data_IF_282199230253
#
_entry.id   IF_282199230253
#
_cell.length_a   1.000
_cell.length_b   1.000
_cell.length_c   1.000
_cell.angle_alpha   90.00
_cell.angle_beta   90.00
_cell.angle_gamma   90.00
#
_symmetry.space_group_name_H-M   'P 1'
#
loop_
_entity.id
_entity.type
_entity.pdbx_description
1 polymer ?
#
# COMPACT_ATOMS: atom_id res chain seq x y z
N UNK A 1 -59.08 16.11 -41.90
CA UNK A 1 -58.82 18.00 -42.33
C UNK A 1 -57.90 17.99 -41.39
N UNK A 2 -56.69 18.40 -41.71
CA UNK A 2 -55.86 19.66 -41.09
C UNK A 2 -54.94 19.01 -40.01
N UNK A 3 -53.89 18.92 -39.79
CA UNK A 3 -52.57 20.02 -39.67
C UNK A 3 -52.47 20.81 -38.43
N UNK A 4 -51.11 21.02 -38.33
CA UNK A 4 -49.28 20.81 -38.61
C UNK A 4 -48.95 21.23 -37.32
N UNK A 5 -47.17 21.09 -36.95
CA UNK A 5 -46.25 21.33 -36.93
C UNK A 5 -45.85 22.28 -35.98
N UNK A 6 -44.56 21.36 -35.71
CA UNK A 6 -43.59 22.48 -35.05
C UNK A 6 -43.06 22.85 -33.89
N UNK A 7 -42.71 22.94 -32.66
CA UNK A 7 -40.79 22.87 -33.08
C UNK A 7 -39.94 22.55 -31.99
N UNK A 8 -38.48 22.41 -32.07
CA UNK A 8 -38.00 21.33 -31.44
C UNK A 8 -36.91 22.05 -30.22
N UNK A 9 -36.47 20.79 -29.77
CA UNK A 9 -35.79 21.15 -28.57
C UNK A 9 -34.47 21.91 -29.22
N UNK A 10 -34.13 22.65 -28.24
CA UNK A 10 -32.07 23.06 -27.61
C UNK A 10 -31.84 23.44 -26.65
N UNK A 11 -31.65 23.00 -25.33
CA UNK A 11 -30.75 23.20 -24.68
C UNK A 11 -29.50 22.59 -23.84
N UNK A 12 -28.29 22.74 -24.73
CA UNK A 12 -27.16 22.83 -24.36
C UNK A 12 -26.25 23.41 -22.94
N UNK A 13 -26.18 22.29 -21.65
CA UNK A 13 -25.58 22.84 -20.83
C UNK A 13 -24.46 22.01 -20.92
N UNK A 14 -23.25 22.78 -21.56
CA UNK A 14 -21.70 22.18 -21.32
C UNK A 14 -21.45 21.15 -20.29
N UNK A 15 -21.12 19.97 -20.15
CA UNK A 15 -20.22 19.40 -18.98
C UNK A 15 -18.88 20.41 -18.94
N UNK A 16 -18.63 20.67 -17.63
CA UNK A 16 -17.57 20.81 -16.91
C UNK A 16 -16.72 19.62 -16.59
N UNK A 17 -16.10 19.18 -17.20
CA UNK A 17 -14.79 18.38 -16.81
C UNK A 17 -14.44 18.31 -15.80
N UNK A 18 -14.76 17.47 -14.69
CA UNK A 18 -14.06 18.04 -13.66
C UNK A 18 -12.89 17.24 -13.69
N UNK A 19 -11.87 17.29 -13.16
CA UNK A 19 -10.68 17.21 -13.13
C UNK A 19 -10.20 15.70 -12.18
N UNK A 20 -9.34 14.65 -12.81
CA UNK A 20 -9.06 13.97 -11.80
C UNK A 20 -8.51 14.13 -10.46
N UNK A 21 -8.58 13.75 -9.02
CA UNK A 21 -7.64 13.65 -7.96
C UNK A 21 -6.40 13.78 -8.23
N UNK A 22 -5.69 14.06 -7.16
CA UNK A 22 -3.98 14.21 -7.33
C UNK A 22 -3.39 12.45 -7.19
N UNK A 23 -2.09 12.86 -7.79
CA UNK A 23 -1.33 11.58 -8.00
C UNK A 23 -0.25 11.73 -6.97
N UNK A 24 -0.83 10.27 -6.28
CA UNK A 24 0.30 10.16 -5.09
C UNK A 24 2.04 9.58 -5.97
N UNK A 25 3.03 10.59 -6.31
CA UNK A 25 3.94 10.19 -6.04
C UNK A 25 4.40 9.32 -7.27
N UNK A 26 4.50 9.65 -8.26
CA UNK A 26 5.78 8.93 -9.19
C UNK A 26 6.82 9.95 -9.17
N UNK A 27 8.30 9.98 -9.29
CA UNK A 27 9.70 10.48 -9.06
C UNK A 27 9.36 11.24 -10.33
N UNK A 28 10.57 12.37 -10.43
CA UNK A 28 11.26 13.67 -10.67
C UNK A 28 11.78 12.34 -12.22
N UNK A 29 11.61 13.18 -13.43
CA UNK A 29 12.53 13.19 -14.36
C UNK A 29 12.55 14.17 -14.50
N UNK A 30 13.88 15.33 -14.29
CA UNK A 30 14.07 17.09 -15.38
C UNK A 30 14.80 16.32 -16.84
N UNK A 31 14.60 17.32 -17.60
CA UNK A 31 15.55 18.03 -18.57
C UNK A 31 15.01 17.41 -20.49
N UNK A 32 15.52 18.42 -20.91
CA UNK A 32 15.23 18.97 -22.26
C UNK A 32 14.59 20.19 -22.77
N UNK A 33 15.03 21.12 -23.10
CA UNK A 33 15.83 22.38 -23.17
C UNK A 33 15.48 23.05 -23.99
N UNK A 34 16.09 24.15 -24.16
CA UNK A 34 16.53 25.47 -25.47
C UNK A 34 17.08 26.41 -24.67
N UNK A 35 18.33 26.38 -25.68
CA UNK A 35 19.40 27.45 -25.69
C UNK A 35 19.07 28.71 -26.20
N UNK A 36 19.78 30.12 -25.32
CA UNK A 36 20.20 30.82 -26.23
C UNK A 36 21.06 31.95 -24.98
N UNK A 37 22.34 32.10 -25.16
CA UNK A 37 23.24 33.15 -24.63
C UNK A 37 23.56 34.53 -25.29
N UNK A 38 24.32 35.01 -25.45
CA UNK A 38 24.89 35.97 -23.49
C UNK A 38 24.82 37.41 -23.73
N UNK A 39 24.56 38.39 -22.82
CA UNK A 39 24.96 39.57 -22.94
C UNK A 39 25.45 40.70 -21.46
N UNK A 40 26.57 40.10 -20.72
CA UNK A 40 27.31 41.17 -20.02
C UNK A 40 26.94 42.30 -19.60
N UNK A 41 27.45 42.50 -18.42
CA UNK A 41 27.99 43.83 -17.32
C UNK A 41 27.17 44.49 -17.03
N UNK A 42 27.55 44.57 -15.39
CA UNK A 42 27.66 45.86 -14.04
C UNK A 42 26.75 45.88 -12.95
N UNK A 43 27.64 45.93 -11.97
CA UNK A 43 27.06 46.30 -11.00
C UNK A 43 26.61 47.51 -10.21
N UNK A 44 26.50 47.79 -8.55
CA UNK A 44 25.67 48.15 -7.78
C UNK A 44 24.13 47.64 -7.88
N UNK A 45 23.45 47.65 -6.66
CA UNK A 45 23.39 48.13 -5.49
C UNK A 45 23.67 47.12 -4.21
N UNK A 46 24.34 47.02 -3.49
CA UNK A 46 24.32 46.71 -1.91
C UNK A 46 23.71 47.29 -1.21
N UNK A 47 22.75 46.80 -0.54
CA UNK A 47 22.50 47.59 1.02
C UNK A 47 20.95 47.87 0.96
N UNK A 48 19.80 47.28 1.09
CA UNK A 48 19.19 47.13 2.39
C UNK A 48 18.12 46.40 2.72
N UNK A 49 17.73 45.68 3.69
CA UNK A 49 16.90 44.98 4.21
C UNK A 49 17.72 43.42 4.09
N UNK A 50 18.10 43.39 5.56
CA UNK A 50 18.20 41.93 6.71
C UNK A 50 16.44 42.11 6.74
N UNK A 51 15.95 40.99 5.86
CA UNK A 51 14.60 40.82 6.72
C UNK A 51 14.29 39.22 6.76
N UNK A 52 14.43 39.01 7.78
CA UNK A 52 14.22 37.31 8.38
C UNK A 52 12.91 36.44 7.75
N UNK A 53 13.51 36.13 6.62
CA UNK A 53 12.60 35.24 5.95
C UNK A 53 13.94 34.23 5.63
N UNK A 54 13.50 32.67 5.90
CA UNK A 54 14.25 31.19 5.24
C UNK A 54 15.39 31.14 5.65
N UNK A 55 16.29 30.90 6.28
CA UNK A 55 17.15 30.01 6.15
C UNK A 55 16.89 28.91 6.88
N UNK A 56 16.17 28.41 7.10
CA UNK A 56 15.84 26.69 7.77
C UNK A 56 15.84 25.69 7.02
N UNK A 57 15.68 26.10 5.85
CA UNK A 57 15.37 24.96 5.12
C UNK A 57 16.55 24.05 4.58
N UNK A 58 17.47 24.99 4.17
CA UNK A 58 18.61 24.99 3.76
C UNK A 58 19.90 24.01 4.88
N UNK A 59 19.59 24.53 5.84
CA UNK A 59 20.43 23.60 7.06
C UNK A 59 19.50 22.27 7.38
N UNK A 60 18.32 21.98 7.70
CA UNK A 60 17.52 21.08 7.48
C UNK A 60 17.97 19.96 6.36
N UNK A 61 18.09 20.05 4.91
CA UNK A 61 18.68 19.38 3.93
C UNK A 61 19.90 18.91 3.97
N UNK A 62 21.08 20.34 4.59
CA UNK A 62 22.30 19.97 4.62
C UNK A 62 22.73 18.32 5.95
N UNK A 63 21.65 18.93 7.24
CA UNK A 63 21.90 17.75 7.97
C UNK A 63 21.15 16.53 7.65
N UNK A 64 19.87 16.56 6.79
CA UNK A 64 19.59 14.79 6.34
C UNK A 64 20.60 14.43 5.65
N UNK A 65 21.27 14.89 4.55
CA UNK A 65 22.21 14.32 4.22
C UNK A 65 23.20 13.73 4.58
N UNK A 66 23.82 13.71 6.34
CA UNK A 66 24.89 13.61 6.64
C UNK A 66 24.27 12.62 7.65
N UNK A 67 23.02 12.49 7.97
CA UNK A 67 22.29 11.59 9.16
C UNK A 67 22.53 10.06 8.77
N UNK A 68 22.53 9.87 9.71
CA UNK A 68 22.70 8.07 10.02
C UNK A 68 21.80 7.71 9.28
N UNK A 69 20.97 6.79 8.67
CA UNK A 69 19.94 5.93 7.80
C UNK A 69 20.10 4.45 7.96
N UNK A 70 18.82 4.34 8.31
CA UNK A 70 18.03 3.38 7.95
C UNK A 70 17.58 3.20 6.94
N UNK A 71 16.79 1.88 6.12
CA UNK A 71 15.35 1.36 5.55
C UNK A 71 14.94 0.31 6.25
N UNK A 72 13.59 0.74 5.94
CA UNK A 72 12.46 -0.03 6.22
C UNK A 72 11.92 -0.72 5.03
N UNK A 73 11.86 -1.99 5.22
CA UNK A 73 11.49 -2.66 3.70
C UNK A 73 10.32 -3.18 3.50
N UNK A 74 8.77 -2.67 2.79
CA UNK A 74 7.64 -3.37 2.74
C UNK A 74 7.18 -4.47 1.88
N UNK A 75 7.37 -5.34 2.18
CA UNK A 75 6.68 -6.87 1.16
C UNK A 75 5.04 -7.02 1.76
N UNK A 76 4.65 -7.93 1.00
CA UNK A 76 2.95 -8.42 1.00
C UNK A 76 3.05 -9.71 1.29
N UNK A 77 3.07 -10.61 -0.47
CA UNK A 77 3.28 -11.51 -0.39
C UNK A 77 5.19 -12.17 -0.64
N UNK A 78 4.94 -13.62 0.06
CA UNK A 78 6.10 -14.40 -0.92
C UNK A 78 5.63 -15.42 -1.57
N UNK A 79 4.81 -15.67 -3.20
CA UNK A 79 4.27 -16.45 -3.67
C UNK A 79 4.96 -16.56 -5.45
N UNK A 80 4.45 -18.21 -5.70
CA UNK A 80 4.39 -18.08 -7.09
C UNK A 80 3.95 -16.91 -7.51
N UNK A 81 4.19 -16.23 -8.82
CA UNK A 81 3.20 -15.19 -9.40
C UNK A 81 2.78 -15.87 -11.20
N UNK A 82 3.26 -16.98 -11.06
CA UNK A 82 3.38 -17.67 -12.09
C UNK A 82 1.46 -18.01 -12.50
N UNK A 83 0.87 -17.44 -12.32
CA UNK A 83 -0.42 -18.11 -13.01
C UNK A 83 -1.80 -17.14 -12.42
N UNK A 84 -1.33 -16.69 -10.93
CA UNK A 84 -2.21 -15.47 -10.63
C UNK A 84 -2.40 -13.85 -11.15
N UNK A 85 -3.03 -13.45 -10.90
CA UNK A 85 -3.14 -11.90 -11.37
C UNK A 85 -2.81 -10.85 -9.92
N UNK A 86 -1.72 -9.74 -10.07
CA UNK A 86 -1.01 -9.23 -9.53
C UNK A 86 -1.45 -7.80 -10.01
N UNK A 87 -2.21 -6.99 -9.82
CA UNK A 87 -2.64 -5.95 -9.83
C UNK A 87 -2.31 -4.99 -9.05
N UNK A 88 -1.73 -5.43 -8.07
CA UNK A 88 -1.05 -4.31 -7.13
C UNK A 88 0.51 -4.54 -7.18
N UNK A 89 1.17 -5.13 -7.68
CA UNK A 89 2.79 -5.33 -7.61
C UNK A 89 2.69 -5.76 -6.56
N UNK A 90 2.25 -6.79 -5.51
CA UNK A 90 2.61 -6.74 -3.91
C UNK A 90 3.32 -8.40 -3.66
N UNK A 91 3.26 -9.19 -5.33
CA UNK A 91 3.62 -10.55 -5.15
C UNK A 91 5.44 -10.26 -5.09
N UNK A 92 6.24 -11.12 -4.28
CA UNK A 92 7.56 -11.41 -4.86
C UNK A 92 7.79 -12.73 -5.02
N UNK A 93 8.26 -13.23 -6.02
CA UNK A 93 8.43 -14.63 -6.09
C UNK A 93 9.33 -15.48 -4.91
N UNK A 94 9.34 -16.58 -4.64
CA UNK A 94 10.24 -16.99 -3.44
C UNK A 94 12.13 -17.29 -4.00
N UNK A 95 12.27 -17.13 -5.55
CA UNK A 95 13.38 -17.31 -5.82
C UNK A 95 13.78 -16.03 -5.87
N UNK A 96 13.34 -14.65 -6.35
CA UNK A 96 13.77 -13.63 -6.20
C UNK A 96 13.64 -13.41 -4.60
N UNK A 97 12.72 -13.32 -3.87
CA UNK A 97 12.88 -13.15 -2.20
C UNK A 97 14.28 -14.17 -1.85
N UNK A 98 14.61 -14.93 -2.09
CA UNK A 98 15.54 -15.69 -1.64
C UNK A 98 16.85 -14.50 -2.09
N UNK A 99 17.34 -14.26 -3.11
CA UNK A 99 18.34 -13.78 -3.90
C UNK A 99 18.58 -11.93 -2.99
N UNK A 100 17.14 -11.60 -3.02
CA UNK A 100 16.63 -9.89 -1.93
C UNK A 100 17.67 -10.60 -0.45
N UNK A 101 16.97 -11.83 0.21
CA UNK A 101 17.61 -11.78 1.56
C UNK A 101 19.57 -12.01 1.09
N UNK A 102 19.86 -12.49 0.23
CA UNK A 102 21.45 -13.00 0.36
C UNK A 102 21.78 -11.07 0.03
N UNK A 103 21.13 -10.64 -0.80
CA UNK A 103 21.82 -9.16 -0.73
C UNK A 103 21.49 -8.65 0.66
N UNK A 104 20.73 -8.57 0.87
CA UNK A 104 20.46 -7.89 2.68
C UNK A 104 21.95 -7.87 3.35
N UNK A 105 22.09 -9.48 3.83
CA UNK A 105 23.59 -10.13 4.49
C UNK A 105 24.94 -9.40 4.41
N UNK A 106 24.87 -8.81 2.62
CA UNK A 106 25.86 -8.06 1.95
C UNK A 106 26.13 -6.74 2.68
N UNK A 107 25.00 -6.18 2.15
CA UNK A 107 24.62 -4.93 1.59
C UNK A 107 24.28 -4.11 3.22
N UNK A 108 23.67 -4.42 3.87
CA UNK A 108 22.59 -3.99 5.39
C UNK A 108 22.96 -4.57 6.29
N UNK A 109 22.61 -4.08 7.52
CA UNK A 109 22.54 -4.61 8.59
C UNK A 109 21.03 -5.07 9.48
N UNK A 110 20.79 -6.16 8.98
CA UNK A 110 19.41 -6.94 9.43
C UNK A 110 19.55 -6.35 10.97
N UNK A 111 17.97 -6.01 10.50
CA UNK A 111 17.62 -5.63 11.99
C UNK A 111 16.33 -5.65 12.56
N UNK A 112 15.47 -6.31 13.63
CA UNK A 112 13.81 -5.57 14.55
C UNK A 112 13.46 -4.77 14.15
N UNK A 113 12.20 -4.24 13.69
CA UNK A 113 11.03 -2.95 14.00
C UNK A 113 11.57 -2.65 15.40
N UNK A 114 11.09 -3.27 16.34
CA UNK A 114 11.56 -2.71 17.34
C UNK A 114 12.73 -2.89 17.96
N UNK A 115 13.86 -3.11 17.55
CA UNK A 115 14.96 -2.68 18.22
C UNK A 115 15.53 -1.18 17.13
N UNK A 116 14.90 -1.08 15.59
CA UNK A 116 15.21 0.26 15.19
C UNK A 116 14.15 1.55 16.00
N UNK A 117 12.84 1.34 16.41
CA UNK A 117 12.35 1.85 17.24
C UNK A 117 12.65 2.40 18.72
N UNK A 118 13.25 1.34 19.63
CA UNK A 118 14.14 2.14 20.72
C UNK A 118 15.60 2.52 20.28
N UNK A 119 16.13 2.22 19.79
CA UNK A 119 17.32 3.33 19.06
C UNK A 119 16.33 4.53 18.46
N UNK A 120 15.60 5.00 17.77
CA UNK A 120 14.98 6.25 17.02
C UNK A 120 14.80 6.68 18.28
N UNK A 121 13.97 5.89 19.26
CA UNK A 121 13.65 6.66 20.50
C UNK A 121 14.58 7.78 21.29
N UNK A 122 16.14 7.35 21.38
CA UNK A 122 16.84 7.71 22.05
C UNK A 122 17.79 8.96 21.10
N UNK A 123 17.22 8.89 19.72
CA UNK A 123 17.84 9.52 19.07
C UNK A 123 18.88 9.00 18.30
N UNK A 124 19.13 7.82 18.04
CA UNK A 124 20.11 6.68 17.70
C UNK A 124 19.42 6.30 16.50
N UNK A 125 20.02 6.54 15.05
CA UNK A 125 19.60 5.65 13.39
C UNK A 125 20.82 4.77 13.44
N UNK A 126 20.53 3.47 13.39
CA UNK A 126 21.94 2.76 12.82
C UNK A 126 22.12 3.13 11.73
N UNK A 127 23.00 3.28 11.04
CA UNK A 127 24.12 4.08 9.72
C UNK A 127 23.93 2.38 9.38
N UNK A 128 22.78 2.10 8.06
CA UNK A 128 23.08 0.75 7.33
C UNK A 128 21.89 -0.54 7.78
N UNK A 129 21.37 0.35 8.74
CA UNK A 129 20.67 -0.95 9.50
C UNK A 129 19.14 -1.20 8.28
N UNK A 130 19.15 -2.21 8.02
CA UNK A 130 17.69 -2.61 7.19
C UNK A 130 16.58 -3.45 7.87
N UNK A 131 15.14 -3.31 8.17
CA UNK A 131 14.16 -4.09 8.65
C UNK A 131 13.08 -4.30 7.54
N UNK A 132 13.00 -5.49 7.92
CA UNK A 132 12.15 -5.94 6.82
C UNK A 132 10.55 -6.10 7.67
N UNK A 133 9.73 -5.87 6.89
CA UNK A 133 8.00 -5.78 7.01
C UNK A 133 7.60 -6.52 5.85
N UNK A 134 6.31 -7.38 6.76
CA UNK A 134 5.23 -7.20 5.61
C UNK A 134 3.67 -6.89 5.94
N UNK A 135 3.08 -6.80 5.02
CA UNK A 135 1.71 -6.28 5.19
C UNK A 135 0.43 -7.45 5.72
N UNK A 136 -0.67 -7.23 5.95
CA UNK A 136 -1.59 -8.33 5.40
C UNK A 136 -2.17 -9.03 6.14
N UNK A 137 -0.94 -9.57 6.71
CA UNK A 137 -0.46 -11.21 7.35
C UNK A 137 -1.00 -12.86 6.52
N UNK A 138 -0.56 -12.32 5.20
CA UNK A 138 -0.97 -13.16 4.33
C UNK A 138 -0.41 -14.88 4.43
N UNK A 139 -0.94 -15.80 4.46
CA UNK A 139 -0.62 -17.15 4.53
C UNK A 139 1.17 -17.99 4.01
N UNK A 140 1.45 -17.07 3.27
CA UNK A 140 2.38 -17.32 2.32
C UNK A 140 3.42 -16.81 3.20
N UNK A 141 3.40 -16.00 4.11
CA UNK A 141 4.70 -15.54 5.08
C UNK A 141 4.99 -16.31 6.21
N UNK A 142 4.22 -17.16 6.88
CA UNK A 142 4.35 -18.75 7.21
C UNK A 142 4.64 -19.40 6.56
N UNK A 143 4.39 -19.75 5.15
CA UNK A 143 4.55 -21.42 4.57
C UNK A 143 5.63 -21.45 3.62
N UNK A 144 6.26 -20.05 3.15
CA UNK A 144 7.52 -19.73 2.58
C UNK A 144 8.21 -18.51 2.99
N UNK A 145 7.77 -17.31 3.08
CA UNK A 145 8.49 -16.58 3.51
C UNK A 145 9.79 -16.90 5.08
N UNK A 146 9.06 -17.35 6.27
CA UNK A 146 9.52 -17.70 7.07
C UNK A 146 10.60 -18.66 7.07
N UNK A 147 10.84 -19.71 6.55
CA UNK A 147 11.74 -20.58 6.07
C UNK A 147 12.52 -20.21 5.39
N UNK A 148 12.81 -18.76 4.30
CA UNK A 148 13.66 -18.29 3.68
C UNK A 148 14.36 -17.46 4.91
N UNK A 149 13.61 -16.47 5.60
CA UNK A 149 13.90 -15.37 6.47
C UNK A 149 14.76 -16.68 7.01
N UNK A 150 14.73 -17.61 7.95
CA UNK A 150 15.25 -18.86 9.39
C UNK A 150 16.29 -19.09 8.20
N UNK A 151 16.88 -19.11 7.14
CA UNK A 151 17.70 -19.60 5.98
C UNK A 151 18.77 -18.69 6.32
N UNK A 152 18.78 -17.41 6.07
CA UNK A 152 19.39 -16.05 5.57
C UNK A 152 19.42 -15.44 7.41
N UNK A 153 18.99 -15.95 8.46
CA UNK A 153 19.21 -15.13 9.51
C UNK A 153 18.93 -14.33 9.31
N UNK A 154 17.71 -13.24 9.15
CA UNK A 154 17.07 -12.31 8.87
C UNK A 154 15.69 -12.43 9.51
N UNK A 155 15.53 -11.49 10.77
CA UNK A 155 14.85 -11.02 11.00
C UNK A 155 13.23 -10.05 10.59
N UNK A 156 12.29 -10.49 10.46
CA UNK A 156 11.41 -9.63 9.91
C UNK A 156 10.12 -9.37 11.16
N UNK A 157 9.46 -8.05 10.52
CA UNK A 157 8.20 -7.91 11.20
C UNK A 157 6.61 -8.10 10.35
N UNK A 158 5.52 -9.24 10.70
CA UNK A 158 4.68 -9.29 9.67
C UNK A 158 3.16 -8.48 10.76
N UNK A 159 2.65 -7.54 10.05
CA UNK A 159 1.75 -6.68 10.27
C UNK A 159 0.26 -6.81 9.95
N UNK A 160 -0.65 -7.49 11.05
CA UNK A 160 -1.91 -8.62 10.66
C UNK A 160 -2.99 -7.72 10.57
N UNK A 161 -3.84 -8.04 9.76
CA UNK A 161 -5.20 -7.37 9.76
C UNK A 161 -5.78 -8.44 10.25
N UNK A 162 -6.24 -8.42 12.11
CA UNK A 162 -6.77 -9.36 12.98
C UNK A 162 -8.12 -9.86 12.56
N UNK A 163 -9.00 -8.82 12.21
CA UNK A 163 -10.16 -9.28 11.21
C UNK A 163 -10.42 -11.10 10.42
N UNK A 164 -9.47 -10.67 9.83
CA UNK A 164 -8.89 -11.77 8.70
C UNK A 164 -8.21 -12.99 9.40
N UNK A 165 -7.79 -13.22 10.75
CA UNK A 165 -7.42 -14.17 11.17
C UNK A 165 -8.14 -15.07 11.97
N UNK A 166 -9.14 -14.19 12.38
CA UNK A 166 -11.08 -15.20 12.94
C UNK A 166 -11.72 -15.85 11.67
N UNK A 167 -11.62 -15.51 10.57
CA UNK A 167 -12.78 -16.12 9.46
C UNK A 167 -11.15 -16.37 8.02
N UNK A 168 -11.29 -17.64 7.54
CA UNK A 168 -11.01 -17.81 6.56
C UNK A 168 -11.38 -17.21 5.34
N UNK A 169 -11.65 -15.77 5.24
CA UNK A 169 -12.17 -14.92 4.05
C UNK A 169 -10.99 -14.40 3.61
N UNK A 170 -10.70 -13.78 2.15
CA UNK A 170 -9.86 -13.19 1.65
C UNK A 170 -10.47 -11.42 2.02
N UNK A 171 -9.03 -11.12 2.01
CA UNK A 171 -8.84 -9.68 1.98
C UNK A 171 -10.17 -8.85 0.83
N UNK A 172 -10.68 -7.82 1.17
CA UNK A 172 -11.61 -7.47 0.40
C UNK A 172 -10.98 -7.13 -1.24
N UNK A 173 -9.66 -6.52 -1.54
CA UNK A 173 -9.26 -6.48 -3.07
C UNK A 173 -9.09 -7.61 -3.52
N UNK A 174 -8.51 -8.73 -2.69
CA UNK A 174 -8.50 -10.38 -3.26
C UNK A 174 -9.71 -11.08 -3.84
N UNK A 175 -10.60 -10.67 -2.71
CA UNK A 175 -12.33 -10.61 -3.36
C UNK A 175 -13.07 -10.35 -4.71
N UNK A 176 -12.44 -8.77 -4.22
CA UNK A 176 -12.62 -8.19 -5.89
C UNK A 176 -12.37 -8.07 -6.74
N UNK A 177 -10.66 -8.95 -7.11
CA UNK A 177 -9.64 -9.16 -8.15
C UNK A 177 -10.45 -10.87 -8.39
N UNK A 178 -10.82 -11.48 -7.34
CA UNK A 178 -11.45 -12.43 -7.83
C UNK A 178 -12.93 -13.08 -8.80
N UNK A 179 -13.17 -11.61 -8.32
CA UNK A 179 -14.82 -11.22 -8.95
C UNK A 179 -14.60 -10.86 -10.07
N UNK A 180 -13.68 -10.24 -10.78
CA UNK A 180 -13.34 -9.06 -11.88
C UNK A 180 -12.25 -10.01 -12.70
N UNK A 181 -11.35 -10.35 -12.09
CA UNK A 181 -10.12 -10.26 -12.96
C UNK A 181 -9.75 -11.49 -13.34
N UNK A 182 -10.83 -13.04 -12.59
CA UNK A 182 -10.55 -14.42 -13.21
C UNK A 182 -11.37 -14.63 -14.76
N UNK A 183 -10.86 -15.16 -15.32
CA UNK A 183 -11.69 -15.95 -16.04
C UNK A 183 -12.98 -16.38 -16.58
N UNK A 184 -13.52 -15.65 -16.63
CA UNK A 184 -14.85 -15.74 -17.02
C UNK A 184 -16.06 -15.07 -17.12
N UNK A 185 -17.58 -15.59 -17.62
CA UNK A 185 -18.41 -14.52 -18.43
C UNK A 185 -19.33 -13.91 -17.31
N UNK A 186 -19.09 -12.15 -17.35
CA UNK A 186 -19.64 -11.28 -16.64
C UNK A 186 -21.12 -10.99 -17.33
N UNK A 187 -22.25 -10.61 -16.90
CA UNK A 187 -23.47 -9.99 -17.19
C UNK A 187 -22.67 -8.83 -17.88
N UNK A 188 -23.46 -8.21 -19.29
CA UNK A 188 -22.68 -7.13 -19.86
C UNK A 188 -22.93 -5.94 -19.60
N UNK A 189 -23.80 -5.54 -18.48
CA UNK A 189 -23.83 -4.20 -17.32
C UNK A 189 -23.97 -4.51 -15.91
N UNK A 190 -23.10 -3.44 -15.39
CA UNK A 190 -23.11 -3.33 -13.76
C UNK A 190 -24.12 -2.12 -13.17
N UNK A 191 -24.93 -2.72 -12.71
CA UNK A 191 -25.52 -1.25 -11.74
C UNK A 191 -25.12 -1.23 -10.58
N UNK A 192 -24.80 -0.70 -9.49
CA UNK A 192 -24.15 -0.60 -8.85
C UNK A 192 -24.46 0.58 -7.42
N UNK A 193 -25.46 0.72 -6.82
CA UNK A 193 -25.86 1.33 -5.69
C UNK A 193 -23.72 1.47 -4.37
N UNK A 194 -23.63 2.62 -4.73
CA UNK A 194 -22.38 2.83 -4.21
C UNK A 194 -22.08 4.46 -3.48
N UNK A 195 -21.30 4.84 -2.32
CA UNK A 195 -20.96 5.63 -2.21
C UNK A 195 -22.47 6.93 -2.24
N UNK A 196 -23.15 5.96 -1.79
CA UNK A 196 -24.56 7.40 -1.82
C UNK A 196 -25.29 7.98 -3.47
N UNK A 197 -24.27 6.65 -4.29
CA UNK A 197 -25.30 6.91 -5.58
C UNK A 197 -25.08 5.76 -6.21
N UNK A 198 -26.29 5.53 -7.55
CA UNK A 198 -25.85 4.66 -8.50
C UNK A 198 -24.86 4.62 -9.02
N UNK A 199 -24.21 3.80 -9.91
CA UNK A 199 -23.03 3.81 -10.96
C UNK A 199 -23.84 2.89 -12.00
N UNK A 200 -23.29 3.06 -13.26
CA UNK A 200 -23.49 1.99 -14.26
C UNK A 200 -22.34 2.06 -14.99
N UNK A 201 -21.98 0.67 -15.34
CA UNK A 201 -20.69 0.22 -16.42
C UNK A 201 -21.60 -0.59 -17.50
N UNK A 202 -21.06 -0.22 -18.96
CA UNK A 202 -21.45 -1.18 -19.81
C UNK A 202 -19.74 -1.93 -20.18
N UNK A 203 -19.81 -2.97 -19.70
CA UNK A 203 -18.89 -3.89 -20.05
C UNK A 203 -18.45 -4.32 -21.67
N UNK A 204 -18.89 -3.69 -22.42
CA UNK A 204 -19.24 -4.43 -24.03
C UNK A 204 -18.14 -5.65 -23.35
N UNK A 205 -17.10 -5.34 -24.75
CA UNK A 205 -16.53 -6.73 -24.84
C UNK A 205 -15.64 -7.28 -23.56
N UNK A 206 -15.65 -6.79 -22.27
CA UNK A 206 -15.09 -7.30 -21.16
C UNK A 206 -15.81 -7.56 -20.49
N UNK A 207 -16.93 -7.89 -20.97
CA UNK A 207 -17.82 -9.23 -20.05
C UNK A 207 -17.60 -10.05 -20.11
N UNK A 208 -16.43 -10.51 -21.43
CA UNK A 208 -16.07 -11.74 -21.61
C UNK A 208 -14.60 -11.79 -21.30
N UNK A 209 -13.45 -12.61 -20.47
CA UNK A 209 -12.09 -12.76 -19.82
C UNK A 209 -12.02 -13.64 -19.87
N UNK A 210 -11.35 -14.11 -21.28
CA UNK A 210 -10.47 -15.44 -21.26
C UNK A 210 -9.09 -15.55 -20.11
N UNK A 211 -8.87 -17.12 -20.31
CA UNK A 211 -7.47 -16.91 -19.86
C UNK A 211 -6.55 -16.66 -20.78
N UNK A 212 -6.17 -16.20 -22.07
CA UNK A 212 -5.69 -15.32 -22.91
C UNK A 212 -5.71 -13.91 -22.36
N UNK A 213 -6.73 -13.24 -22.08
CA UNK A 213 -6.92 -11.69 -21.63
C UNK A 213 -6.15 -11.65 -20.19
N UNK A 214 -6.36 -12.99 -19.42
CA UNK A 214 -5.67 -13.23 -18.07
C UNK A 214 -4.36 -12.84 -18.22
N UNK A 215 -3.49 -14.04 -18.79
CA UNK A 215 -2.43 -14.57 -18.99
C UNK A 215 -1.14 -12.81 -19.94
N UNK A 216 -2.56 -12.34 -20.51
CA UNK A 216 -2.15 -10.93 -21.85
C UNK A 216 -2.02 -9.85 -20.10
N UNK A 217 -2.95 -9.90 -19.27
CA UNK A 217 -3.51 -8.60 -18.09
C UNK A 217 -2.76 -8.81 -16.63
N UNK A 218 -2.27 -10.10 -15.95
CA UNK A 218 -2.03 -10.60 -14.86
C UNK A 218 -0.99 -9.89 -14.06
N UNK A 219 0.32 -9.29 -14.96
CA UNK A 219 1.30 -8.45 -14.72
C UNK A 219 0.79 -6.79 -14.78
N UNK A 220 0.03 -6.52 -15.14
CA UNK A 220 -0.60 -4.84 -15.22
C UNK A 220 -0.98 -4.25 -14.08
N UNK A 221 -0.12 -3.36 -13.70
CA UNK A 221 -1.05 -2.60 -12.66
C UNK A 221 -2.52 -2.05 -12.90
N UNK A 222 -3.37 -2.09 -11.47
CA UNK A 222 -4.93 -1.90 -11.50
C UNK A 222 -4.76 -0.78 -12.30
N UNK A 223 -4.19 0.86 -12.13
CA UNK A 223 -4.34 1.95 -12.70
C UNK A 223 -4.13 1.98 -14.11
N UNK A 224 -3.37 1.04 -14.80
CA UNK A 224 -2.67 1.04 -16.16
C UNK A 224 -3.92 0.38 -17.16
N UNK A 225 -4.97 -0.23 -16.46
CA UNK A 225 -6.19 -0.87 -17.77
C UNK A 225 -6.55 0.23 -18.29
N UNK A 226 -6.48 -0.59 -19.47
CA UNK A 226 -7.11 0.47 -20.86
C UNK A 226 -8.72 0.95 -20.11
N UNK A 227 -9.66 1.82 -21.04
CA UNK A 227 -10.28 2.57 -20.70
C UNK A 227 -11.10 1.13 -21.57
N UNK A 228 -12.49 0.54 -20.39
CA UNK A 228 -13.54 -0.30 -21.04
C UNK A 228 -12.45 -1.88 -20.63
N UNK A 229 -11.87 -2.00 -20.50
CA UNK A 229 -11.43 -3.12 -19.79
C UNK A 229 -11.81 -3.78 -18.35
N UNK A 230 -11.28 -4.88 -18.20
CA UNK A 230 -11.55 -5.30 -16.71
C UNK A 230 -10.86 -4.86 -16.00
N UNK A 231 -9.28 -4.43 -15.90
CA UNK A 231 -8.65 -4.02 -15.09
C UNK A 231 -9.10 -2.29 -14.74
N UNK A 232 -9.60 -1.35 -15.57
CA UNK A 232 -10.38 -0.08 -15.22
C UNK A 232 -11.48 -0.17 -14.80
N UNK A 233 -12.65 -1.59 -14.93
CA UNK A 233 -13.23 -1.48 -14.23
C UNK A 233 -13.25 -2.05 -12.74
N UNK A 234 -12.02 -2.97 -12.35
CA UNK A 234 -11.34 -3.28 -11.15
C UNK A 234 -11.05 -2.01 -10.68
N UNK A 235 -10.19 -1.42 -11.00
CA UNK A 235 -9.74 0.14 -10.16
C UNK A 235 -10.49 0.89 -10.12
N UNK A 236 -11.77 1.42 -11.32
CA UNK A 236 -13.07 2.04 -11.06
C UNK A 236 -13.73 1.38 -9.52
N UNK A 237 -13.79 0.39 -9.29
CA UNK A 237 -15.31 -0.29 -8.25
C UNK A 237 -13.95 -0.20 -6.80
N UNK A 238 -12.46 -0.54 -6.95
CA UNK A 238 -12.03 -0.36 -5.87
C UNK A 238 -11.55 0.80 -5.11
N UNK A 239 -11.26 2.12 -6.13
CA UNK A 239 -11.37 3.43 -6.08
C UNK A 239 -12.88 3.79 -4.97
N UNK A 240 -13.95 3.32 -5.45
CA UNK A 240 -15.61 3.58 -4.75
C UNK A 240 -15.44 2.89 -3.80
N UNK A 241 -14.88 1.69 -3.11
CA UNK A 241 -14.47 0.51 -1.60
C UNK A 241 -13.97 1.22 -1.15
N UNK A 242 -12.49 1.65 -1.32
CA UNK A 242 -11.56 2.07 -0.42
C UNK A 242 -11.97 2.91 1.02
N UNK A 243 -12.51 3.79 0.27
CA UNK A 243 -12.78 4.54 1.70
C UNK A 243 -14.24 4.58 2.47
N UNK A 244 -14.74 3.03 2.43
CA UNK A 244 -16.57 2.81 2.46
C UNK A 244 -15.93 2.07 4.45
N UNK A 245 -16.98 2.07 5.20
CA UNK A 245 -16.69 1.27 6.33
C UNK A 245 -16.65 -0.36 6.11
N UNK A 246 -16.35 -1.18 6.82
CA UNK A 246 -16.09 -2.05 6.29
C UNK A 246 -17.47 -3.14 6.02
N UNK A 247 -18.65 -2.54 6.78
CA UNK A 247 -19.64 -3.23 6.66
C UNK A 247 -20.47 -2.68 5.07
N UNK A 248 -20.30 -1.71 4.67
CA UNK A 248 -21.08 -1.29 3.49
C UNK A 248 -19.97 -1.48 2.38
N UNK A 249 -18.58 -2.06 2.33
CA UNK A 249 -17.97 -2.41 1.72
C UNK A 249 -18.41 -3.94 1.53
N UNK A 250 -18.32 -4.83 2.22
CA UNK A 250 -18.95 -6.13 2.01
C UNK A 250 -20.39 -6.20 1.78
N UNK A 251 -21.13 -5.67 2.09
CA UNK A 251 -22.60 -5.04 1.38
C UNK A 251 -22.61 -4.82 -0.21
N UNK A 252 -21.26 -4.34 -0.60
CA UNK A 252 -20.95 -3.80 -1.87
C UNK A 252 -20.57 -4.93 -2.77
N UNK A 253 -19.99 -5.93 -2.19
CA UNK A 253 -19.01 -6.71 -2.76
C UNK A 253 -19.99 -8.03 -2.77
N UNK A 254 -21.06 -8.24 -1.99
CA UNK A 254 -21.67 -9.51 -2.14
C UNK A 254 -23.03 -8.52 -3.57
N UNK A 255 -23.34 -7.50 -3.33
CA UNK A 255 -23.86 -7.12 -4.85
C UNK A 255 -23.41 -7.71 -6.01
N UNK A 256 -21.91 -7.44 -6.12
CA UNK A 256 -21.21 -7.61 -7.18
C UNK A 256 -21.36 -9.31 -7.56
N UNK A 257 -21.07 -10.14 -6.23
CA UNK A 257 -20.78 -11.38 -6.30
C UNK A 257 -22.16 -11.96 -6.42
N UNK A 258 -23.46 -11.62 -6.48
CA UNK A 258 -25.03 -11.77 -6.45
C UNK A 258 -24.89 -11.57 -8.23
N UNK A 259 -24.45 -10.33 -8.47
CA UNK A 259 -24.26 -9.98 -10.24
C UNK A 259 -23.37 -10.68 -11.03
N UNK A 260 -22.55 -10.80 -10.59
CA UNK A 260 -21.33 -11.79 -11.14
C UNK A 260 -21.48 -13.82 -11.07
N UNK A 261 -22.89 -13.80 -10.55
CA UNK A 261 -23.37 -15.37 -10.83
C UNK A 261 -22.47 -16.50 -10.16
N UNK A 262 -21.39 -15.39 -8.71
CA UNK A 262 -19.98 -15.89 -8.40
C UNK A 262 -20.46 -16.12 -7.17
N UNK A 263 -20.39 -16.99 -6.22
CA UNK A 263 -19.98 -17.32 -5.03
C UNK A 263 -19.22 -16.89 -4.56
N UNK A 264 -19.45 -16.18 -3.06
CA UNK A 264 -17.54 -15.83 -2.52
C UNK A 264 -16.97 -17.23 -1.76
N UNK A 265 -16.19 -17.60 -2.58
CA UNK A 265 -14.91 -18.72 -2.34
C UNK A 265 -14.23 -18.08 -2.44
N UNK A 266 -13.39 -17.96 -1.01
CA UNK A 266 -12.02 -17.98 -0.80
C UNK A 266 -10.64 -18.20 -1.75
N UNK A 267 -10.40 -18.00 -2.07
CA UNK A 267 -8.97 -18.90 -2.56
C UNK A 267 -8.07 -18.92 -1.50
N UNK A 268 -7.56 -20.25 -1.40
CA UNK A 268 -6.96 -20.74 -0.40
C UNK A 268 -5.25 -20.23 -0.55
N UNK A 269 -5.01 -19.68 -1.68
CA UNK A 269 -3.70 -19.01 -2.17
C UNK A 269 -3.43 -17.19 -1.51
N UNK A 270 -4.85 -17.21 -1.38
CA UNK A 270 -4.81 -15.52 -0.60
C UNK A 270 -5.32 -15.10 0.30
N UNK A 271 -5.82 -16.07 1.19
CA UNK A 271 -6.24 -15.88 2.84
C UNK A 271 -5.01 -15.58 3.81
N UNK A 272 -5.61 -14.56 4.93
CA UNK A 272 -4.47 -14.65 5.88
C UNK A 272 -3.96 -15.60 6.61
N UNK A 273 -3.05 -15.43 7.72
CA UNK A 273 -2.41 -16.85 8.61
C UNK A 273 -4.13 -17.35 9.54
N UNK A 274 -4.34 -18.75 9.91
CA UNK A 274 -5.42 -18.60 10.98
C UNK A 274 -4.37 -18.47 12.20
N UNK A 275 -5.00 -18.54 13.39
CA UNK A 275 -5.16 -18.07 14.65
C UNK A 275 -3.69 -19.44 15.29
N UNK A 276 -3.95 -20.55 14.95
CA UNK A 276 -2.59 -21.11 15.43
C UNK A 276 -1.72 -20.90 14.29
N UNK A 277 -1.86 -20.67 12.93
CA UNK A 277 -0.51 -20.34 12.18
C UNK A 277 0.17 -19.34 12.33
N UNK A 278 -0.83 -18.30 13.05
CA UNK A 278 -0.12 -17.12 13.53
C UNK A 278 0.97 -17.28 14.68
N UNK A 279 0.50 -17.80 15.39
CA UNK A 279 1.27 -18.49 17.03
C UNK A 279 2.71 -19.11 16.57
N UNK A 280 2.41 -19.92 15.19
CA UNK A 280 3.56 -20.52 14.36
C UNK A 280 4.15 -19.91 13.45
N UNK A 281 4.09 -18.80 13.35
CA UNK A 281 4.64 -17.62 12.90
C UNK A 281 5.63 -17.00 13.74
N UNK A 282 4.90 -16.44 14.86
CA UNK A 282 5.33 -15.57 16.03
C UNK A 282 6.68 -16.69 16.76
N UNK A 283 6.73 -17.96 16.74
CA UNK A 283 7.59 -18.99 17.32
C UNK A 283 8.69 -19.06 16.98
N UNK A 284 9.78 -18.83 17.95
CA UNK A 284 11.34 -18.55 17.71
C UNK A 284 11.32 -17.52 17.60
N UNK A 285 10.71 -16.38 17.68
CA UNK A 285 11.33 -14.80 17.79
C UNK A 285 11.85 -14.32 16.16
N UNK A 286 12.12 -14.77 15.57
CA UNK A 286 12.48 -14.56 14.29
C UNK A 286 11.35 -13.19 13.23
N UNK A 287 10.00 -13.88 13.68
CA UNK A 287 9.25 -13.19 13.02
C UNK A 287 8.68 -12.24 14.40
N UNK A 288 8.53 -10.94 14.39
CA UNK A 288 7.71 -9.84 15.25
C UNK A 288 6.26 -9.98 14.34
N UNK A 289 5.10 -9.57 15.47
CA UNK A 289 4.17 -9.39 15.17
C UNK A 289 3.49 -8.30 15.22
N UNK A 290 3.29 -7.31 14.14
CA UNK A 290 2.41 -5.94 14.08
C UNK A 290 1.25 -6.25 14.17
N UNK A 291 -0.04 -4.89 14.81
CA UNK A 291 -0.79 -4.38 13.70
C UNK A 291 -1.30 -3.81 12.62
N UNK A 292 -2.76 -4.36 11.60
CA UNK A 292 -2.56 -3.77 10.98
C UNK A 292 -4.33 -3.43 10.58
N UNK A 293 -4.74 -3.17 11.61
CA UNK A 293 -5.99 -2.43 11.92
C UNK A 293 -6.80 -3.79 12.07
N UNK A 294 -8.11 -3.87 12.28
CA UNK A 294 -9.23 -4.80 12.77
C UNK A 294 -9.68 -5.08 10.64
N UNK A 295 -10.06 -4.49 10.35
CA UNK A 295 -10.92 -4.24 8.90
C UNK A 295 -10.08 -3.83 7.76
N UNK A 296 -8.72 -3.67 7.71
CA UNK A 296 -7.92 -2.73 6.88
C UNK A 296 -8.29 -1.36 6.30
N UNK A 297 -9.02 -0.86 7.23
CA UNK A 297 -9.54 0.67 7.48
C UNK A 297 -8.53 1.46 6.35
N UNK A 298 -9.12 2.46 5.60
CA UNK A 298 -8.14 3.95 5.12
C UNK A 298 -8.78 4.50 6.02
N UNK A 299 -8.08 4.89 7.21
CA UNK A 299 -7.75 5.97 8.09
C UNK A 299 -8.71 7.19 7.81
N UNK A 300 -7.71 7.92 6.89
CA UNK A 300 -8.18 9.33 6.46
C UNK A 300 -10.14 9.07 6.40
N UNK A 301 -10.38 8.30 5.91
CA UNK A 301 -11.99 8.15 5.27
C UNK A 301 -12.87 7.98 6.79
N UNK A 302 -11.87 7.31 7.61
CA UNK A 302 -12.53 6.82 8.93
C UNK A 302 -13.03 8.12 9.88
N UNK A 303 -13.94 8.18 11.27
CA UNK A 303 -14.24 8.78 11.95
C UNK A 303 -12.67 8.66 13.33
N UNK A 304 -12.05 10.15 14.57
CA UNK A 304 -11.47 9.21 15.56
C UNK A 304 -11.76 8.21 15.75
N UNK A 305 -12.76 8.31 15.87
CA UNK A 305 -13.61 7.14 16.99
C UNK A 305 -13.40 5.85 16.16
N UNK A 306 -13.89 5.49 15.19
CA UNK A 306 -13.57 4.21 14.35
C UNK A 306 -12.00 4.36 14.11
N UNK A 307 -11.50 5.23 13.86
CA UNK A 307 -9.72 4.67 14.18
C UNK A 307 -9.49 3.74 15.20
N UNK A 308 -9.93 4.90 16.69
CA UNK A 308 -9.30 4.38 17.67
C UNK A 308 -9.87 2.82 18.59
N UNK A 309 -11.12 2.77 17.79
CA UNK A 309 -11.85 1.26 17.88
C UNK A 309 -10.53 -0.30 16.80
N UNK A 310 -10.35 0.54 15.70
CA UNK A 310 -9.60 -0.13 14.87
C UNK A 310 -8.21 -0.57 15.74
N UNK A 311 -7.73 0.42 15.95
CA UNK A 311 -5.99 0.15 16.72
C UNK A 311 -6.82 -0.35 18.15
N UNK A 312 -7.61 -0.43 18.82
CA UNK A 312 -7.65 -0.54 20.09
C UNK A 312 -8.02 -2.52 20.30
N UNK A 313 -9.04 -2.70 19.16
CA UNK A 313 -9.49 -4.23 18.91
C UNK A 313 -8.39 -5.00 18.15
N UNK A 314 -7.84 -4.47 17.32
CA UNK A 314 -6.74 -5.30 16.78
C UNK A 314 -5.51 -5.74 17.08
N UNK A 315 -5.39 -4.74 18.19
CA UNK A 315 -4.29 -5.46 19.17
C UNK A 315 -4.99 -5.85 19.94
N UNK A 316 -5.48 -6.08 20.60
CA UNK A 316 -6.52 -6.77 21.97
C UNK A 316 -6.79 -8.28 21.01
N UNK A 317 -6.84 -8.38 20.12
CA UNK A 317 -7.21 -9.60 19.50
C UNK A 317 -6.51 -10.53 19.46
N UNK A 318 -4.89 -9.73 18.49
CA UNK A 318 -3.53 -10.44 18.49
C UNK A 318 -3.24 -10.90 20.08
N UNK A 319 -2.82 -9.85 20.58
CA UNK A 319 -2.29 -10.24 22.11
C UNK A 319 -3.04 -11.29 22.54
N UNK A 320 -4.46 -12.00 22.67
CA UNK A 320 -5.27 -12.56 23.05
C UNK A 320 -4.75 -14.02 22.16
N UNK A 321 -4.54 -13.89 21.17
CA UNK A 321 -3.95 -15.35 20.92
C UNK A 321 -2.44 -15.15 20.63
N UNK A 322 -1.54 -14.82 20.96
CA UNK A 322 -0.30 -14.66 20.87
C UNK A 322 0.26 -14.48 22.85
N UNK A 323 -0.69 -14.09 23.71
CA UNK A 323 -0.35 -14.34 24.90
C UNK A 323 0.86 -13.09 24.66
N UNK A 324 1.02 -12.39 24.38
CA UNK A 324 2.19 -11.28 24.18
C UNK A 324 2.28 -9.99 23.45
N UNK A 325 2.75 -8.40 24.26
CA UNK A 325 2.13 -7.45 23.97
C UNK A 325 2.53 -7.20 22.05
N UNK A 326 1.14 -6.58 21.61
CA UNK A 326 1.48 -6.10 20.11
C UNK A 326 2.09 -4.89 20.56
N UNK A 327 3.04 -4.61 19.63
CA UNK A 327 3.92 -2.99 20.05
C UNK A 327 4.16 -1.90 18.93
N UNK A 328 4.22 -2.80 17.94
CA UNK A 328 4.30 -2.13 16.20
C UNK A 328 3.09 -1.95 15.37
N UNK A 329 2.56 -0.83 14.49
CA UNK A 329 1.84 -0.54 13.70
C UNK A 329 1.76 -0.11 12.30
N UNK A 330 0.82 -0.71 11.34
CA UNK A 330 1.22 -0.07 9.91
C UNK A 330 -0.11 0.61 9.78
N UNK A 331 -0.27 1.69 9.06
CA UNK A 331 -1.35 2.03 8.31
C UNK A 331 -1.66 1.51 7.15
N UNK A 332 -3.16 1.29 7.12
CA UNK A 332 -3.57 0.51 6.24
C UNK A 332 -3.48 1.43 4.83
N UNK A 333 -2.81 1.28 3.30
CA UNK A 333 -2.11 1.54 2.16
C UNK A 333 -1.14 3.32 2.90
N UNK A 334 -0.56 3.17 4.10
CA UNK A 334 0.22 4.15 4.23
C UNK A 334 -0.78 5.83 4.81
N UNK A 335 -1.82 5.55 4.73
CA UNK A 335 -2.78 6.73 4.58
C UNK A 335 -2.96 7.24 6.38
N UNK A 336 -3.04 8.65 6.57
CA UNK A 336 -3.57 8.63 7.88
C UNK A 336 -3.84 9.66 8.13
N UNK A 337 -4.93 10.67 8.83
CA UNK A 337 -5.08 11.31 9.01
C UNK A 337 -4.37 12.59 9.96
N UNK A 338 -4.60 13.69 10.14
CA UNK A 338 -3.35 14.63 11.16
C UNK A 338 -3.52 14.04 12.91
N UNK A 339 -4.73 13.31 13.20
CA UNK A 339 -4.77 12.79 14.57
C UNK A 339 -4.01 11.65 14.61
N UNK A 340 -4.00 10.51 13.42
CA UNK A 340 -3.59 9.22 13.63
C UNK A 340 -2.38 8.71 14.58
N UNK A 341 -1.17 9.74 14.41
CA UNK A 341 -0.31 9.42 15.20
C UNK A 341 -0.22 9.68 16.47
N UNK A 342 -1.25 10.52 16.91
CA UNK A 342 -2.03 10.50 18.61
C UNK A 342 -2.71 9.92 18.69
N UNK A 343 -3.38 8.91 18.25
CA UNK A 343 -4.31 7.89 18.52
C UNK A 343 -3.25 6.39 18.52
N UNK A 344 -2.46 6.35 17.62
CA UNK A 344 -1.59 5.34 17.55
C UNK A 344 -0.91 5.12 19.12
N UNK A 345 -0.57 6.26 19.30
CA UNK A 345 0.36 6.98 21.03
C UNK A 345 -0.80 6.11 21.98
N UNK A 346 -1.48 6.96 21.86
CA UNK A 346 -2.30 6.48 22.88
C UNK A 346 -3.44 5.02 23.22
N UNK A 347 -3.19 4.40 21.96
CA UNK A 347 -3.24 2.94 22.22
C UNK A 347 -1.79 2.06 22.57
N UNK A 348 -0.95 2.79 23.19
CA UNK A 348 -0.08 2.11 23.27
C UNK A 348 0.78 1.07 22.23
N UNK A 349 0.62 1.66 21.16
CA UNK A 349 2.23 0.97 20.22
C UNK A 349 3.42 2.19 20.65
N UNK A 350 4.71 1.17 20.03
CA UNK A 350 5.97 1.61 20.17
C UNK A 350 5.91 2.62 19.04
N UNK A 351 5.76 2.02 17.88
CA UNK A 351 6.03 3.01 16.58
C UNK A 351 5.07 2.33 15.32
N UNK A 352 4.94 2.97 14.89
CA UNK A 352 4.05 2.93 13.22
C UNK A 352 4.38 3.13 12.03
N UNK A 353 4.24 2.33 11.12
CA UNK A 353 5.03 2.43 9.71
C UNK A 353 3.98 3.00 8.67
N UNK A 354 4.34 4.07 7.71
CA UNK A 354 4.14 4.73 6.70
C UNK A 354 4.34 3.91 5.60
N UNK A 355 3.79 4.11 4.21
CA UNK A 355 4.55 3.76 2.92
C UNK A 355 5.40 4.94 1.66
N UNK A 356 5.20 5.95 3.35
CA UNK A 356 6.47 7.13 2.44
C UNK A 356 7.77 6.62 2.03
N UNK A 357 7.99 6.37 0.59
CA UNK A 357 9.55 5.96 0.15
C UNK A 357 10.54 7.07 0.72
N UNK A 358 11.23 7.35 2.08
CA UNK A 358 12.19 7.98 2.46
C UNK A 358 12.66 7.12 3.45
N UNK A 359 14.14 7.12 3.32
CA UNK A 359 14.86 5.96 4.74
C UNK A 359 14.54 6.97 6.12
N UNK A 360 15.01 5.99 6.83
CA UNK A 360 14.34 6.55 8.62
C UNK A 360 15.74 6.78 8.60
N UNK A 361 15.62 8.34 9.36
CA UNK A 361 17.04 9.43 10.02
C UNK A 361 16.59 9.63 11.21
N UNK A 362 16.98 10.69 11.88
CA UNK A 362 16.85 10.88 13.60
C UNK A 362 15.44 11.57 13.58
N UNK A 363 15.37 12.36 12.04
CA UNK A 363 14.08 13.50 12.30
C UNK A 363 12.87 12.75 11.80
N UNK A 364 12.72 11.33 11.86
CA UNK A 364 11.48 10.93 10.97
C UNK A 364 10.47 10.75 12.34
N UNK A 365 9.07 10.54 12.28
CA UNK A 365 8.22 10.58 13.08
C UNK A 365 8.19 9.04 13.84
N UNK A 366 8.29 8.69 14.62
CA UNK A 366 8.26 7.59 15.18
C UNK A 366 6.93 6.72 15.29
N UNK A 367 5.88 7.60 14.97
CA UNK A 367 4.51 7.38 14.60
C UNK A 367 4.07 7.19 13.08
N UNK A 368 4.89 7.57 12.65
CA UNK A 368 4.99 7.57 10.87
C UNK A 368 6.23 7.31 10.26
N UNK A 369 7.03 6.06 10.92
CA UNK A 369 8.10 5.73 10.13
C UNK A 369 8.09 5.38 8.80
N UNK A 370 8.76 6.01 7.55
CA UNK A 370 8.78 5.39 6.09
C UNK A 370 9.42 4.20 5.93
N UNK A 371 8.74 3.85 4.36
CA UNK A 371 9.04 2.42 4.31
C UNK A 371 9.21 2.39 2.61
N UNK A 372 10.22 1.36 2.12
CA UNK A 372 10.21 1.47 0.65
C UNK A 372 9.53 0.02 0.21
N UNK A 373 8.49 0.36 -0.52
CA UNK A 373 7.81 -1.12 -1.35
C UNK A 373 8.68 -1.93 -1.91
N UNK A 374 9.14 -3.10 -1.80
CA UNK A 374 9.83 -4.16 -2.79
C UNK A 374 9.00 -4.95 -3.32
N UNK A 375 9.21 -4.86 -4.94
CA UNK A 375 8.86 -5.73 -6.14
C UNK A 375 9.86 -6.45 -6.11
N UNK A 376 8.92 -7.51 -7.21
CA UNK A 376 9.16 -8.71 -7.67
C UNK A 376 10.81 -8.62 -8.45
N UNK A 377 12.16 -7.69 -8.04
CA UNK A 377 13.15 -7.45 -8.18
C UNK A 377 14.06 -8.57 -8.30
N UNK A 378 14.64 -9.30 -8.84
CA UNK A 378 16.39 -10.22 -8.61
C UNK A 378 16.97 -9.63 -8.26
N UNK A 379 18.39 -10.04 -7.76
CA UNK A 379 19.18 -9.53 -6.60
C UNK A 379 19.83 -8.39 -6.90
N UNK A 380 20.26 -8.12 -8.28
CA UNK A 380 21.18 -7.31 -8.95
C UNK A 380 20.06 -5.76 -8.80
N UNK A 381 19.02 -5.89 -9.67
CA UNK A 381 18.18 -4.72 -9.22
C UNK A 381 18.01 -3.94 -7.77
N UNK A 382 17.78 -5.41 -7.01
CA UNK A 382 17.48 -5.01 -5.46
C UNK A 382 18.48 -4.21 -4.90
N UNK A 383 19.90 -4.88 -5.31
CA UNK A 383 21.14 -4.66 -4.44
C UNK A 383 20.91 -2.66 -4.70
N UNK A 384 20.96 -2.42 -6.08
CA UNK A 384 20.97 -1.45 -7.03
C UNK A 384 20.04 -0.04 -6.01
N UNK A 385 18.96 -0.64 -5.60
CA UNK A 385 18.23 0.08 -4.99
C UNK A 385 18.34 0.26 -3.55
N UNK A 386 18.38 -0.87 -2.99
CA UNK A 386 19.20 -1.14 -1.31
C UNK A 386 20.43 0.10 -0.92
N UNK A 387 20.76 -0.05 -1.74
CA UNK A 387 22.57 0.95 -1.87
C UNK A 387 22.04 2.46 -1.89
N UNK A 388 21.35 2.71 -2.96
CA UNK A 388 20.66 4.45 -3.17
C UNK A 388 19.89 4.44 -2.00
N UNK A 389 18.75 3.98 -1.62
CA UNK A 389 17.93 3.86 -0.13
C UNK A 389 18.99 4.11 0.91
N UNK A 390 20.02 3.40 1.20
CA UNK A 390 20.99 3.58 2.39
C UNK A 390 21.72 5.17 2.05
N UNK A 391 21.96 5.48 1.17
CA UNK A 391 22.67 6.08 0.68
C UNK A 391 21.69 8.01 0.48
N UNK A 392 20.35 8.25 -0.04
CA UNK A 392 19.42 9.18 -0.09
C UNK A 392 19.54 9.80 1.28
#
# INVERSE_FOLDING_TARGET
MAGAISSRRSDRRRGALERPPPRALAVSASSLGRRDEPGDLRASFLEDALGSARMTSSLGWLRRRWAAKSAILMYHRVADPAGESDPWGLCVSPAHFAEQLAVLRECGTPLTLPALARSHERGEVPQGGVVLTFDDGYADNLHVAKPLLARHDVPATVFVTSGHVATEDELWWDELERLLLVPLRLPATLDLAIAGGMRHWDLGRAAVYADDDRRRDRGRRAWEGAPGSRHALYYAVWSLLLPLAARERRDVLDAIASWAGEPRRPRATHRVVRADELVELARGGLVDIGSHTVTHAMFPAQSAAAQAHELAESKAALEAILGAPITTFAYPHGERAPESPGLVRDAGFACACTVVAEPVWKGSGRYELPRFAVEDWGGDEFARRLTRWLQA
#
